data_IF_943386353296
#
_entry.id   IF_943386353296
#
_cell.length_a   1.000
_cell.length_b   1.000
_cell.length_c   1.000
_cell.angle_alpha   90.00
_cell.angle_beta   90.00
_cell.angle_gamma   90.00
#
_symmetry.space_group_name_H-M   'P 1'
#
loop_
_entity.id
_entity.type
_entity.pdbx_description
1 polymer ?
#
# COMPACT_ATOMS: atom_id res chain seq x y z
N UNK A 1 -25.86 -20.85 -11.57
CA UNK A 1 -24.78 -20.49 -10.02
C UNK A 1 -24.83 -18.81 -9.86
N UNK A 2 -25.22 -18.67 -8.86
CA UNK A 2 -25.62 -16.94 -8.12
C UNK A 2 -24.27 -16.31 -8.35
N UNK A 3 -23.75 -14.89 -8.43
CA UNK A 3 -22.67 -14.53 -8.02
C UNK A 3 -22.72 -14.63 -6.34
N UNK A 4 -21.51 -14.83 -5.95
CA UNK A 4 -20.65 -15.65 -5.40
C UNK A 4 -20.21 -14.39 -4.35
N UNK A 5 -21.33 -12.82 -3.80
CA UNK A 5 -20.53 -12.09 -3.28
C UNK A 5 -20.19 -12.42 -1.68
N UNK A 6 -18.87 -13.08 -1.65
CA UNK A 6 -18.63 -13.50 -0.35
C UNK A 6 -17.64 -12.25 0.50
N UNK A 7 -17.88 -10.82 -0.42
CA UNK A 7 -16.97 -9.98 0.34
C UNK A 7 -16.82 -8.74 -0.20
N UNK A 8 -17.20 -7.41 0.87
CA UNK A 8 -17.31 -6.48 0.16
C UNK A 8 -16.03 -5.45 0.34
N UNK A 9 -15.94 -4.08 -0.73
CA UNK A 9 -15.22 -3.39 -0.38
C UNK A 9 -14.84 -3.07 0.55
N UNK A 10 -15.69 -2.55 1.55
CA UNK A 10 -15.49 -1.93 2.93
C UNK A 10 -14.71 -3.15 4.02
N UNK A 11 -15.13 -4.80 3.32
CA UNK A 11 -14.40 -5.84 4.32
C UNK A 11 -13.24 -5.78 3.87
N UNK A 12 -12.50 -5.51 2.99
CA UNK A 12 -11.37 -5.44 2.82
C UNK A 12 -10.88 -4.09 3.15
N UNK A 13 -11.05 -3.15 3.52
CA UNK A 13 -10.22 -1.96 4.31
C UNK A 13 -10.53 -2.08 5.64
N UNK A 14 -11.41 -2.82 6.32
CA UNK A 14 -11.27 -3.29 7.67
C UNK A 14 -10.71 -4.71 8.24
N UNK A 15 -10.34 -5.52 6.97
CA UNK A 15 -9.04 -6.37 6.94
C UNK A 15 -8.32 -6.22 7.58
N UNK A 16 -7.46 -6.61 8.49
CA UNK A 16 -6.24 -5.84 9.58
C UNK A 16 -4.97 -7.00 8.52
N UNK A 17 -5.00 -7.96 7.47
CA UNK A 17 -4.22 -8.36 6.79
C UNK A 17 -3.32 -9.81 7.55
N UNK A 18 -3.67 -9.65 8.97
CA UNK A 18 -2.87 -10.70 9.97
C UNK A 18 -1.72 -9.88 10.83
N UNK A 19 -1.78 -8.20 10.64
CA UNK A 19 -1.17 -7.58 11.41
C UNK A 19 -1.64 -7.36 13.23
N UNK A 20 -0.52 -7.04 14.01
CA UNK A 20 -0.69 -7.02 15.67
C UNK A 20 -1.25 -6.11 15.46
N UNK A 21 -1.80 -5.18 16.60
CA UNK A 21 -2.98 -3.83 16.71
C UNK A 21 -2.30 -2.64 16.68
N UNK A 22 -1.55 -2.26 15.87
CA UNK A 22 -0.61 -1.10 16.35
C UNK A 22 -1.06 -0.54 14.82
N UNK A 23 -1.85 1.14 15.46
CA UNK A 23 -2.09 2.24 14.86
C UNK A 23 -1.61 2.33 13.27
N UNK A 24 -0.17 2.55 13.18
CA UNK A 24 0.50 2.67 12.56
C UNK A 24 0.63 1.85 11.31
N UNK A 25 0.42 0.23 11.42
CA UNK A 25 0.55 -0.44 10.74
C UNK A 25 -0.98 -0.67 9.76
N UNK A 26 -2.00 -0.08 10.35
CA UNK A 26 -3.22 -0.08 10.15
C UNK A 26 -3.36 1.21 8.97
N UNK A 27 -2.27 1.84 9.63
CA UNK A 27 -2.89 3.28 8.31
C UNK A 27 -1.79 2.95 7.17
N UNK A 28 -1.08 1.88 7.73
CA UNK A 28 -0.12 2.02 6.56
C UNK A 28 -0.69 1.05 5.51
N UNK A 29 -1.45 -0.24 5.44
CA UNK A 29 -2.19 -1.04 4.97
C UNK A 29 -3.23 -0.62 4.70
N UNK A 30 -3.92 0.76 5.14
CA UNK A 30 -4.86 0.92 4.23
C UNK A 30 -4.47 2.39 3.43
N UNK A 31 -3.25 2.72 3.51
CA UNK A 31 -3.01 3.62 1.81
C UNK A 31 -2.59 2.23 1.30
N UNK A 32 -1.24 1.41 1.32
CA UNK A 32 -1.54 0.14 0.12
C UNK A 32 -2.61 0.02 -0.44
N UNK A 33 -3.93 0.07 0.42
CA UNK A 33 -5.12 -0.72 -0.28
C UNK A 33 -5.59 0.53 -1.30
N UNK A 34 -5.43 1.60 -1.04
CA UNK A 34 -6.01 2.64 -1.30
C UNK A 34 -5.60 2.74 -2.93
N UNK A 35 -4.40 2.60 -2.77
CA UNK A 35 -3.58 2.88 -4.01
C UNK A 35 -3.12 1.56 -5.03
N UNK A 36 -3.73 0.29 -4.36
CA UNK A 36 -3.68 -0.52 -4.93
C UNK A 36 -5.55 -0.44 -5.89
N UNK A 37 -6.34 0.01 -5.08
CA UNK A 37 -7.80 0.09 -5.72
C UNK A 37 -7.49 1.34 -6.67
N UNK A 38 -6.61 2.01 -6.70
CA UNK A 38 -7.24 3.43 -7.44
C UNK A 38 -6.20 2.64 -8.77
N UNK A 39 -4.96 1.92 -8.78
CA UNK A 39 -4.42 1.48 -10.04
C UNK A 39 -5.05 0.56 -10.44
N UNK A 40 -5.62 -0.95 -9.77
CA UNK A 40 -6.87 -1.22 -10.48
C UNK A 40 -7.64 -0.23 -11.39
N UNK A 41 -8.46 0.35 -10.87
CA UNK A 41 -9.34 1.18 -11.62
C UNK A 41 -8.92 1.42 -12.40
N UNK A 42 -7.65 2.22 -12.40
CA UNK A 42 -7.28 3.04 -13.58
C UNK A 42 -6.55 2.08 -14.88
N UNK A 43 -6.23 1.03 -14.65
CA UNK A 43 -5.62 -0.03 -15.52
C UNK A 43 -6.66 -0.44 -16.41
N UNK A 44 -8.38 -0.61 -15.49
CA UNK A 44 -9.03 -1.01 -15.56
C UNK A 44 -9.76 -0.36 -16.72
N UNK A 45 -9.88 0.97 -16.59
CA UNK A 45 -10.25 1.79 -17.59
C UNK A 45 -9.19 2.19 -18.86
N UNK A 46 -7.80 1.94 -18.39
CA UNK A 46 -6.98 2.10 -19.51
C UNK A 46 -7.22 0.90 -20.80
N UNK A 47 -7.51 -0.45 -20.02
CA UNK A 47 -7.82 -1.39 -20.94
C UNK A 47 -9.16 -1.49 -21.85
N UNK A 48 -10.29 -0.71 -21.28
CA UNK A 48 -11.61 -1.00 -21.56
C UNK A 48 -11.67 0.46 -22.60
N UNK A 49 -10.79 1.64 -22.27
CA UNK A 49 -10.84 2.98 -23.19
C UNK A 49 -10.59 3.01 -24.29
N UNK A 50 -8.80 2.49 -23.85
CA UNK A 50 -7.72 2.08 -24.58
C UNK A 50 -7.10 0.74 -25.26
N UNK A 51 -8.01 0.38 -24.93
CA UNK A 51 -7.60 -1.32 -25.71
C UNK A 51 -5.91 -1.90 -25.09
N UNK A 52 -5.52 -1.23 -24.11
CA UNK A 52 -3.75 -1.72 -23.41
C UNK A 52 -4.10 -2.74 -22.84
N UNK A 53 -3.01 -3.77 -22.78
CA UNK A 53 -2.78 -4.71 -22.66
C UNK A 53 -2.50 -4.50 -20.71
N UNK A 54 -2.76 -5.52 -19.70
CA UNK A 54 -2.51 -4.95 -18.86
C UNK A 54 -1.29 -6.26 -18.44
N UNK A 55 -0.40 -6.02 -18.03
CA UNK A 55 1.00 -6.37 -17.33
C UNK A 55 0.35 -6.67 -15.72
N UNK A 56 0.62 -7.56 -15.39
CA UNK A 56 0.17 -7.84 -14.19
C UNK A 56 1.64 -7.78 -12.95
N UNK A 57 2.65 -8.23 -13.48
CA UNK A 57 3.61 -7.85 -12.83
C UNK A 57 4.19 -6.45 -12.84
N UNK A 58 3.84 -6.01 -14.03
CA UNK A 58 4.28 -4.29 -13.89
C UNK A 58 3.17 -3.31 -12.88
N UNK A 59 2.31 -4.37 -12.76
CA UNK A 59 0.61 -3.42 -11.76
C UNK A 59 1.40 -3.49 -10.19
N UNK A 60 1.87 -4.85 -10.33
CA UNK A 60 2.47 -5.20 -8.42
C UNK A 60 3.69 -3.90 -8.90
N UNK A 61 4.60 -4.11 -9.37
CA UNK A 61 5.64 -3.31 -9.31
C UNK A 61 5.43 -1.78 -8.68
N UNK A 62 4.09 -0.90 -9.86
CA UNK A 62 3.61 0.10 -9.73
C UNK A 62 2.86 0.44 -8.16
N UNK A 63 2.74 -1.12 -7.54
CA UNK A 63 1.49 -0.59 -6.45
C UNK A 63 2.74 -0.67 -5.28
N UNK A 64 3.30 -1.19 -5.34
CA UNK A 64 4.66 -1.27 -4.76
C UNK A 64 5.33 0.24 -4.70
N UNK A 65 5.99 0.89 -5.62
CA UNK A 65 6.82 2.11 -6.02
C UNK A 65 5.32 3.18 -5.35
N UNK A 66 4.54 3.20 -6.17
CA UNK A 66 3.34 4.01 -5.88
C UNK A 66 3.00 4.34 -4.21
N UNK A 67 2.65 3.40 -3.60
CA UNK A 67 2.60 3.27 -2.18
C UNK A 67 3.89 3.71 -1.13
N UNK A 68 5.42 3.18 -1.84
CA UNK A 68 6.28 3.40 -1.51
C UNK A 68 6.09 5.27 -1.56
N UNK A 69 5.88 5.40 -2.53
CA UNK A 69 6.29 7.20 -2.86
C UNK A 69 4.71 7.99 -2.02
N UNK A 70 4.28 7.46 -1.93
CA UNK A 70 2.82 8.12 -1.22
C UNK A 70 3.03 8.40 0.30
N UNK A 71 3.39 7.39 0.82
CA UNK A 71 3.31 7.47 2.29
C UNK A 71 4.90 7.86 2.71
N UNK A 72 6.31 7.91 1.48
CA UNK A 72 7.09 8.26 2.52
C UNK A 72 7.11 9.87 2.67
N UNK A 73 6.10 10.15 0.81
CA UNK A 73 6.21 11.86 1.22
C UNK A 73 5.22 12.89 2.50
N UNK A 74 4.52 11.79 3.00
CA UNK A 74 3.10 11.80 4.29
C UNK A 74 3.59 11.58 5.35
N UNK A 75 4.52 10.85 5.72
CA UNK A 75 5.30 10.28 6.88
C UNK A 75 5.94 11.58 7.69
N UNK A 76 5.43 12.35 8.13
CA UNK A 76 6.34 13.57 9.04
C UNK A 76 7.95 13.01 9.71
N UNK A 77 7.74 12.00 10.11
CA UNK A 77 8.20 11.27 11.57
C UNK A 77 8.71 9.82 11.07
N UNK A 78 8.57 8.95 10.41
CA UNK A 78 8.90 7.75 9.84
C UNK A 78 9.68 7.99 8.77
N UNK A 79 11.08 7.51 8.54
CA UNK A 79 11.59 7.49 7.37
C UNK A 79 11.17 5.86 6.72
N UNK A 80 10.55 5.73 5.50
CA UNK A 80 10.78 4.91 5.05
C UNK A 80 11.98 4.08 4.19
N UNK A 81 12.45 2.86 4.31
CA UNK A 81 13.62 2.60 3.56
C UNK A 81 12.97 2.03 2.56
N UNK A 82 13.12 1.74 1.39
CA UNK A 82 12.66 1.11 -0.14
C UNK A 82 13.04 -0.67 0.02
N UNK A 83 14.52 -0.81 0.69
CA UNK A 83 14.36 -2.50 0.75
C UNK A 83 13.63 -2.82 1.97
N UNK A 84 13.64 -2.20 3.08
CA UNK A 84 13.14 -2.52 4.40
C UNK A 84 11.34 -2.93 3.83
N UNK A 85 10.55 -1.70 3.17
CA UNK A 85 9.31 -1.45 2.31
C UNK A 85 9.05 -3.12 1.63
N UNK A 86 10.05 -3.22 0.57
CA UNK A 86 9.60 -4.39 -0.31
C UNK A 86 9.25 -5.54 0.35
N UNK A 87 10.14 -5.79 1.38
CA UNK A 87 9.72 -6.94 2.55
C UNK A 87 9.25 -6.97 3.80
N UNK A 88 9.35 -5.90 4.39
CA UNK A 88 8.06 -5.78 5.90
C UNK A 88 8.51 -4.18 5.80
N UNK A 89 6.93 -3.41 5.50
CA UNK A 89 7.21 -2.28 5.55
C UNK A 89 6.87 -2.15 7.28
N UNK A 90 6.62 -2.97 7.83
CA UNK A 90 6.50 -2.64 9.52
C UNK A 90 8.11 -2.09 10.00
N UNK A 91 8.87 -2.80 9.75
CA UNK A 91 10.34 -2.89 10.01
C UNK A 91 10.80 -1.71 9.87
N UNK A 92 10.19 -0.66 9.07
CA UNK A 92 10.87 0.78 8.73
C UNK A 92 10.86 1.22 10.20
N UNK A 93 11.98 1.69 10.67
CA UNK A 93 12.36 2.81 11.95
C UNK A 93 11.88 3.96 12.18
N UNK A 94 11.22 4.41 13.41
CA UNK A 94 10.97 5.93 13.63
C UNK A 94 12.28 6.34 13.74
N UNK A 95 12.66 7.54 12.69
CA UNK A 95 14.00 8.14 13.42
C UNK A 95 14.37 8.45 15.13
N UNK A 96 14.80 7.99 15.50
CA UNK A 96 15.66 8.22 16.80
C UNK A 96 15.78 9.87 16.70
N UNK A 97 15.18 10.88 17.30
CA UNK A 97 15.48 12.21 17.38
C UNK A 97 17.25 12.12 17.96
N UNK A 98 18.08 13.06 17.78
CA UNK A 98 19.30 12.33 18.08
C UNK A 98 19.51 12.65 19.66
N UNK A 99 20.83 11.69 19.91
CA UNK A 99 21.21 11.66 20.52
C UNK A 99 22.02 13.08 20.71
N UNK A 100 22.46 13.94 21.48
CA UNK A 100 22.91 15.31 21.30
C UNK A 100 24.15 14.01 22.03
N UNK A 101 25.54 14.42 21.22
CA UNK A 101 26.84 13.85 21.95
C UNK A 101 27.11 15.57 22.28
N UNK A 102 27.44 15.82 23.98
CA UNK A 102 28.12 16.52 24.23
C UNK A 102 29.78 16.26 24.19
#
# INVERSE_FOLDING_TARGET
>A
MGPVNLFTVRDLFNHRGGIVDDKVSRKLWNAVLRITGYLIRKRRNDRVFRGTIVNIMRLFQDIQLKSFEWINRRAKNIRFEWEKWIVRPQSCGTVQGGAGED
#
